data_IF_557756081478
#
_entry.id   IF_557756081478
#
_cell.length_a   1.000
_cell.length_b   1.000
_cell.length_c   1.000
_cell.angle_alpha   90.00
_cell.angle_beta   90.00
_cell.angle_gamma   90.00
#
_symmetry.space_group_name_H-M   'P 1'
#
loop_
_entity.id
_entity.type
_entity.pdbx_description
1 polymer ?
#
# COMPACT_ATOMS: atom_id res chain seq x y z
N UNK A 1 -8.81 -9.51 -3.71
CA UNK A 1 -7.78 -8.83 -3.50
C UNK A 1 -8.08 -7.52 -4.76
N UNK A 2 -7.65 -6.57 -4.11
CA UNK A 2 -7.99 -5.40 -4.93
C UNK A 2 -6.67 -4.58 -5.77
N UNK A 3 -6.43 -4.48 -6.88
CA UNK A 3 -5.14 -3.62 -7.22
C UNK A 3 -5.62 -2.43 -7.84
N UNK A 4 -5.32 -1.38 -7.30
CA UNK A 4 -4.96 -0.13 -7.21
C UNK A 4 -3.82 0.45 -8.69
N UNK A 5 -4.13 0.83 -9.54
CA UNK A 5 -3.36 1.34 -10.49
C UNK A 5 -2.97 3.25 -10.60
N UNK A 6 -1.72 3.11 -10.79
CA UNK A 6 -1.51 4.56 -10.77
C UNK A 6 -2.27 5.47 -12.01
N UNK A 7 -3.21 6.38 -11.60
CA UNK A 7 -3.24 7.18 -12.91
C UNK A 7 -2.79 8.28 -13.50
N UNK A 8 -1.60 8.31 -13.38
CA UNK A 8 -0.43 9.24 -13.89
C UNK A 8 -0.25 8.33 -14.82
N UNK A 9 -1.09 8.79 -16.08
CA UNK A 9 -1.07 8.89 -17.26
C UNK A 9 -1.60 10.11 -18.15
N UNK A 10 -0.49 10.26 -19.47
CA UNK A 10 -0.80 11.61 -19.59
C UNK A 10 -1.82 10.96 -21.40
N UNK A 11 -2.38 12.46 -21.65
CA UNK A 11 -3.42 12.16 -22.68
C UNK A 11 -4.69 11.38 -22.40
N UNK A 12 -5.40 11.01 -24.19
CA UNK A 12 -6.55 10.15 -23.83
C UNK A 12 -6.52 8.76 -23.45
N UNK A 13 -5.13 8.08 -23.38
CA UNK A 13 -4.44 6.82 -22.95
C UNK A 13 -5.12 6.77 -21.14
N UNK A 14 -5.08 7.69 -20.56
CA UNK A 14 -6.07 7.86 -19.33
C UNK A 14 -7.34 6.95 -19.06
N UNK A 15 -8.06 7.20 -20.00
CA UNK A 15 -9.63 7.10 -20.67
C UNK A 15 -9.69 5.22 -20.22
N UNK A 16 -8.16 4.29 -20.72
CA UNK A 16 -8.24 3.02 -20.85
C UNK A 16 -8.38 2.15 -19.31
N UNK A 17 -8.44 3.25 -18.40
CA UNK A 17 -8.34 2.62 -16.95
C UNK A 17 -9.77 2.59 -16.52
N UNK A 18 -10.79 3.42 -17.07
CA UNK A 18 -12.19 3.56 -16.36
C UNK A 18 -13.13 2.05 -16.02
N UNK A 19 -13.06 1.83 -15.40
CA UNK A 19 -13.66 1.34 -14.19
C UNK A 19 -12.89 -0.10 -13.44
N UNK A 20 -11.68 0.47 -13.60
CA UNK A 20 -10.64 0.03 -12.81
C UNK A 20 -10.41 0.76 -11.31
N UNK A 21 -9.74 -0.18 -10.25
CA UNK A 21 -9.87 0.79 -8.86
C UNK A 21 -8.31 1.44 -9.52
N UNK A 22 -8.46 2.89 -8.99
CA UNK A 22 -7.06 3.83 -9.27
C UNK A 22 -7.10 4.52 -8.33
N UNK A 23 -5.44 5.00 -7.93
CA UNK A 23 -4.55 5.47 -7.01
C UNK A 23 -4.22 6.64 -7.49
N UNK A 24 -4.55 7.89 -6.63
CA UNK A 24 -3.91 9.35 -7.56
C UNK A 24 -3.27 9.63 -6.29
N UNK A 25 -1.88 9.95 -6.22
CA UNK A 25 -0.77 10.42 -5.15
C UNK A 25 -0.94 11.83 -5.30
N UNK A 26 -0.79 12.48 -3.97
CA UNK A 26 -0.35 13.57 -3.80
C UNK A 26 1.06 14.67 -4.47
N UNK A 27 1.54 13.85 -4.85
CA UNK A 27 2.50 14.03 -5.60
C UNK A 27 2.52 14.72 -6.93
N UNK A 28 1.16 14.00 -7.57
CA UNK A 28 1.29 14.16 -8.51
C UNK A 28 -0.49 14.20 -9.14
N UNK A 29 -0.93 15.47 -7.95
CA UNK A 29 -2.91 15.41 -8.07
C UNK A 29 -3.46 15.86 -9.16
N UNK A 30 -3.08 15.82 -10.58
CA UNK A 30 -3.31 16.53 -11.57
C UNK A 30 -4.62 15.77 -11.63
N UNK A 31 -4.73 14.00 -11.72
CA UNK A 31 -5.55 13.51 -11.95
C UNK A 31 -7.04 13.12 -11.26
N UNK A 32 -6.99 13.95 -9.91
CA UNK A 32 -8.10 13.58 -9.19
C UNK A 32 -9.25 13.75 -9.64
N UNK A 33 -9.66 14.50 -10.28
CA UNK A 33 -10.73 14.68 -10.83
C UNK A 33 -11.33 14.04 -11.84
N UNK A 34 -10.68 13.73 -12.95
CA UNK A 34 -10.40 12.95 -13.87
C UNK A 34 -10.72 11.75 -13.38
N UNK A 35 -9.87 11.03 -12.13
CA UNK A 35 -10.21 9.52 -12.21
C UNK A 35 -11.36 9.14 -11.27
N UNK A 36 -11.57 10.32 -10.47
CA UNK A 36 -12.87 10.01 -9.81
C UNK A 36 -13.89 9.73 -11.03
N UNK A 37 -14.29 10.63 -11.37
CA UNK A 37 -15.33 10.47 -13.10
C UNK A 37 -15.22 9.22 -13.57
N UNK A 38 -13.97 8.39 -13.30
CA UNK A 38 -14.06 7.30 -14.07
C UNK A 38 -13.63 5.43 -13.07
N UNK A 39 -13.52 5.94 -11.83
CA UNK A 39 -12.89 4.69 -11.38
C UNK A 39 -13.93 3.86 -10.66
N UNK A 40 -13.83 2.51 -10.19
CA UNK A 40 -14.39 2.12 -9.46
C UNK A 40 -14.57 2.24 -8.23
N UNK A 41 -12.86 2.40 -7.84
CA UNK A 41 -12.50 3.10 -6.38
C UNK A 41 -11.54 4.09 -6.67
N UNK A 42 -11.51 4.86 -5.50
CA UNK A 42 -10.33 5.61 -5.66
C UNK A 42 -9.37 5.29 -4.33
N UNK A 43 -8.16 5.38 -4.52
CA UNK A 43 -7.19 5.44 -3.46
C UNK A 43 -6.12 6.89 -3.38
N UNK A 44 -6.59 7.64 -2.69
CA UNK A 44 -5.62 9.12 -2.34
C UNK A 44 -4.35 8.76 -1.24
N UNK A 45 -3.16 8.71 -2.22
CA UNK A 45 -2.20 8.38 -1.32
C UNK A 45 -1.21 9.63 -1.17
N UNK A 46 -0.36 9.67 0.08
CA UNK A 46 -0.07 11.13 0.65
C UNK A 46 1.09 11.57 -0.05
N UNK A 47 1.72 10.88 -1.08
CA UNK A 47 2.75 10.99 -2.04
C UNK A 47 4.41 11.23 -1.15
N UNK A 48 4.19 10.79 0.26
CA UNK A 48 5.67 10.61 1.20
C UNK A 48 6.31 9.86 0.57
N UNK A 49 6.73 8.48 -0.13
CA UNK A 49 7.89 8.15 -0.92
C UNK A 49 8.19 8.66 -1.78
N UNK A 50 7.35 9.36 -2.78
CA UNK A 50 7.73 10.45 -3.61
C UNK A 50 8.98 11.38 -3.29
N UNK A 51 8.26 11.99 -1.72
CA UNK A 51 8.87 13.09 -1.35
C UNK A 51 10.39 12.86 -0.85
N UNK A 52 9.91 11.93 0.00
CA UNK A 52 11.44 10.86 0.45
C UNK A 52 12.45 10.73 -0.52
N UNK A 53 12.40 10.14 -1.74
CA UNK A 53 13.15 9.74 -2.67
C UNK A 53 13.66 11.09 -2.98
N UNK A 54 13.25 12.11 -3.24
CA UNK A 54 13.79 13.46 -4.15
C UNK A 54 14.24 14.20 -2.51
N UNK A 55 14.22 14.08 -1.87
CA UNK A 55 14.91 14.79 -0.34
C UNK A 55 13.99 15.74 -0.24
N UNK A 56 12.34 15.66 -0.82
CA UNK A 56 11.74 17.01 0.12
C UNK A 56 10.53 16.77 1.19
N UNK A 57 10.16 17.64 2.01
CA UNK A 57 9.11 17.47 2.91
C UNK A 57 8.18 17.67 2.00
N UNK A 58 6.96 16.98 2.75
CA UNK A 58 5.43 17.22 2.35
C UNK A 58 4.99 18.12 3.20
N UNK A 59 3.83 19.31 2.34
CA UNK A 59 3.13 19.79 3.61
C UNK A 59 1.87 19.20 3.78
N UNK A 60 1.74 18.26 5.11
CA UNK A 60 0.45 18.09 5.18
C UNK A 60 -1.01 18.89 5.41
N UNK A 61 -0.72 20.18 5.36
CA UNK A 61 -1.99 21.24 5.65
C UNK A 61 -2.09 20.85 4.47
N UNK A 62 -1.24 21.45 3.13
CA UNK A 62 -2.12 20.58 1.29
C UNK A 62 -2.63 19.75 1.08
N UNK A 63 -1.61 18.64 1.71
CA UNK A 63 -2.14 17.03 1.71
C UNK A 63 -4.09 17.20 2.30
N UNK A 64 -4.15 17.47 3.05
CA UNK A 64 -5.33 17.49 4.07
C UNK A 64 -6.37 18.43 3.36
N UNK A 65 -6.08 19.62 2.59
CA UNK A 65 -7.06 20.61 2.18
C UNK A 65 -7.43 19.38 0.77
N UNK A 66 -6.28 18.82 0.15
CA UNK A 66 -6.64 18.38 -1.38
C UNK A 66 -7.23 16.88 -0.98
N UNK A 67 -7.53 16.02 0.20
CA UNK A 67 -8.13 15.20 0.14
C UNK A 67 -9.77 15.69 0.46
N UNK A 68 -9.81 16.58 1.32
CA UNK A 68 -11.07 16.98 1.91
C UNK A 68 -12.55 16.68 0.86
N UNK A 69 -11.90 17.17 -0.46
CA UNK A 69 -13.35 17.03 -0.76
C UNK A 69 -13.79 16.00 -1.88
N UNK A 70 -13.12 15.00 -1.37
CA UNK A 70 -13.23 13.30 -1.93
C UNK A 70 -13.45 12.40 -0.81
N UNK A 71 -12.73 12.06 0.16
CA UNK A 71 -13.02 12.09 1.14
C UNK A 71 -14.44 11.97 2.19
N UNK A 72 -15.09 10.68 2.46
CA UNK A 72 -16.50 11.27 3.13
C UNK A 72 -17.75 11.42 2.19
N UNK A 73 -17.01 12.30 1.53
CA UNK A 73 -18.28 12.69 0.35
C UNK A 73 -19.18 11.23 -0.98
N UNK A 74 -17.85 10.61 -1.18
CA UNK A 74 -17.71 9.40 -1.53
C UNK A 74 -17.33 8.17 -1.00
N UNK A 75 -18.20 7.00 -1.26
CA UNK A 75 -17.95 6.08 0.11
C UNK A 75 -16.97 4.97 -0.85
N UNK A 76 -16.55 4.73 -2.20
CA UNK A 76 -15.39 4.37 -2.92
C UNK A 76 -14.36 4.91 -2.97
N UNK A 77 -14.11 6.38 -1.82
CA UNK A 77 -12.62 7.10 -1.93
C UNK A 77 -12.05 6.55 -0.55
N UNK A 78 -11.10 6.71 -0.19
CA UNK A 78 -10.50 6.58 0.95
C UNK A 78 -9.05 7.21 0.54
N UNK A 79 -8.15 7.46 1.83
CA UNK A 79 -6.77 7.67 1.77
C UNK A 79 -5.79 7.21 2.68
N UNK A 80 -4.90 7.45 2.57
CA UNK A 80 -3.51 7.00 3.05
C UNK A 80 -3.15 8.55 4.26
N UNK A 81 -3.22 8.13 5.55
CA UNK A 81 -2.63 9.01 6.46
C UNK A 81 -1.49 9.32 5.90
N UNK A 82 -1.01 10.79 6.52
CA UNK A 82 0.32 11.00 6.50
C UNK A 82 1.27 10.55 7.14
N UNK A 83 2.78 9.87 6.58
CA UNK A 83 3.74 8.98 6.86
C UNK A 83 5.11 9.53 6.73
N UNK A 84 5.79 9.16 7.54
CA UNK A 84 7.32 9.72 7.33
C UNK A 84 8.04 8.16 6.78
N UNK A 85 8.79 7.74 6.03
CA UNK A 85 9.42 6.57 5.69
C UNK A 85 10.24 6.01 6.51
N UNK A 86 11.33 6.78 6.84
CA UNK A 86 11.92 6.23 8.08
C UNK A 86 12.01 6.93 9.38
N UNK A 87 10.52 7.49 9.61
CA UNK A 87 10.33 8.01 10.64
C UNK A 87 10.19 7.73 11.98
N UNK A 88 9.84 6.18 12.32
CA UNK A 88 9.29 5.64 13.24
C UNK A 88 7.78 5.57 14.26
N UNK A 89 8.36 5.25 15.06
CA UNK A 89 6.91 4.88 15.76
C UNK A 89 6.12 6.26 16.18
N UNK A 90 7.03 6.95 16.65
CA UNK A 90 6.52 8.21 17.50
C UNK A 90 6.29 9.12 16.60
N UNK A 91 6.84 9.38 15.67
CA UNK A 91 6.58 10.35 14.40
C UNK A 91 5.54 9.87 13.79
N UNK A 92 5.11 8.63 13.17
CA UNK A 92 3.95 8.16 12.67
C UNK A 92 2.67 8.25 14.00
N UNK A 93 2.97 8.10 14.95
CA UNK A 93 1.77 7.97 15.91
C UNK A 93 1.40 10.08 16.37
N UNK A 94 2.38 10.58 15.91
CA UNK A 94 1.90 11.48 16.35
C UNK A 94 0.99 12.60 14.73
N UNK A 95 1.68 12.03 13.83
CA UNK A 95 0.76 12.07 12.46
C UNK A 95 -0.92 11.69 12.36
N UNK A 96 -1.09 10.39 12.61
CA UNK A 96 -2.53 9.74 13.14
C UNK A 96 -3.27 10.57 14.03
N UNK A 97 -2.35 11.01 15.29
CA UNK A 97 -3.17 12.27 15.97
C UNK A 97 -3.56 13.48 15.70
N UNK A 98 -3.06 13.85 14.46
CA UNK A 98 -2.69 14.86 14.23
C UNK A 98 -4.20 15.05 12.70
N UNK A 99 -4.10 13.75 12.10
CA UNK A 99 -5.29 13.63 11.36
C UNK A 99 -6.95 14.11 10.93
N UNK A 100 -6.96 14.83 10.69
CA UNK A 100 -8.55 15.77 11.05
C UNK A 100 -9.78 14.93 10.50
N UNK A 101 -9.58 13.91 10.15
CA UNK A 101 -11.10 12.88 9.47
C UNK A 101 -10.86 11.72 9.94
N UNK A 102 -10.87 11.73 11.44
CA UNK A 102 -11.23 10.64 12.09
C UNK A 102 -10.90 9.09 11.45
N UNK A 103 -11.81 8.43 11.05
CA UNK A 103 -11.59 7.06 10.48
C UNK A 103 -11.77 6.74 8.76
N UNK A 104 -11.50 7.74 8.30
CA UNK A 104 -11.92 8.19 6.93
C UNK A 104 -10.56 7.80 6.22
N UNK A 105 -9.39 7.80 6.66
CA UNK A 105 -8.33 7.52 6.30
C UNK A 105 -7.58 6.00 6.90
N UNK A 106 -6.40 6.14 6.26
CA UNK A 106 -5.50 4.49 6.58
C UNK A 106 -4.32 4.43 7.01
N UNK A 107 -4.45 4.73 8.53
CA UNK A 107 -2.34 4.25 9.06
C UNK A 107 -1.61 3.80 8.25
N UNK A 108 -0.58 4.09 8.16
CA UNK A 108 0.77 3.23 8.00
C UNK A 108 1.55 2.43 8.90
N UNK A 109 1.81 1.51 8.71
CA UNK A 109 2.86 0.90 9.24
C UNK A 109 4.59 0.16 8.67
N UNK A 110 5.23 0.62 9.16
CA UNK A 110 6.44 0.12 8.52
C UNK A 110 7.45 -1.20 8.56
N UNK A 111 7.35 -2.03 7.77
CA UNK A 111 7.92 -2.93 8.17
C UNK A 111 9.24 -3.46 9.24
N UNK A 112 9.97 -2.60 9.66
CA UNK A 112 11.11 -2.08 10.29
C UNK A 112 10.01 -1.76 11.84
N UNK A 113 8.91 -1.14 11.99
CA UNK A 113 7.96 -1.34 12.68
C UNK A 113 8.30 -2.39 13.90
N UNK A 114 8.07 -2.29 15.17
CA UNK A 114 7.79 -3.33 15.87
C UNK A 114 5.57 -4.07 15.60
N UNK A 115 5.73 -5.39 15.39
CA UNK A 115 4.62 -6.23 15.49
C UNK A 115 3.70 -5.91 15.82
N UNK A 116 3.90 -5.47 17.21
CA UNK A 116 2.63 -4.77 18.40
C UNK A 116 2.13 -3.82 18.00
N UNK A 117 2.99 -2.92 17.12
CA UNK A 117 2.51 -1.72 17.04
C UNK A 117 0.88 -1.72 15.89
N UNK A 118 1.23 -2.30 14.69
CA UNK A 118 0.30 -2.97 13.75
C UNK A 118 -0.77 -3.62 14.69
N UNK A 119 -0.59 -4.58 15.64
CA UNK A 119 -2.06 -5.35 15.85
C UNK A 119 -2.95 -4.04 16.76
N UNK A 120 -2.09 -2.93 17.56
CA UNK A 120 -2.78 -1.57 18.21
C UNK A 120 -3.56 -0.71 16.88
N UNK A 121 -2.92 -0.92 15.58
CA UNK A 121 -3.61 -0.34 14.38
C UNK A 121 -4.98 -1.31 14.25
N UNK A 122 -4.51 -2.32 14.21
CA UNK A 122 -5.87 -3.20 13.47
C UNK A 122 -6.68 -2.59 14.53
N UNK A 123 -6.40 -3.35 15.84
CA UNK A 123 -7.59 -2.94 17.37
C UNK A 123 -8.01 -1.98 17.15
N UNK A 124 -7.68 -0.57 16.88
CA UNK A 124 -8.13 0.72 16.67
C UNK A 124 -8.98 1.04 16.24
N UNK A 125 -9.36 -0.43 15.14
CA UNK A 125 -10.79 0.37 14.90
C UNK A 125 -10.71 0.74 13.51
N UNK A 126 -9.41 0.96 12.83
CA UNK A 126 -9.40 1.66 11.11
C UNK A 126 -10.10 0.49 10.40
N UNK A 127 -10.87 1.19 9.25
CA UNK A 127 -11.09 0.36 8.07
C UNK A 127 -10.10 -0.45 7.37
N UNK A 128 -9.07 0.33 7.55
CA UNK A 128 -7.87 -0.47 6.60
C UNK A 128 -6.32 0.07 7.05
N UNK A 129 -5.63 -0.96 7.07
CA UNK A 129 -4.04 -0.42 7.88
C UNK A 129 -3.27 -0.30 6.47
N UNK A 130 -2.44 0.31 6.00
CA UNK A 130 -1.54 0.45 4.86
C UNK A 130 -0.02 -0.86 5.53
N UNK A 131 0.55 -1.14 4.75
CA UNK A 131 1.72 -2.16 5.12
C UNK A 131 2.91 -1.05 4.05
N UNK A 132 3.94 -0.69 4.25
CA UNK A 132 5.21 -0.13 3.72
C UNK A 132 6.56 -0.68 4.02
N UNK A 133 6.98 -1.17 3.18
CA UNK A 133 8.44 -1.57 3.15
C UNK A 133 9.16 -0.64 3.41
N UNK A 134 10.04 -0.82 4.15
CA UNK A 134 11.08 0.76 4.88
C UNK A 134 12.07 -0.67 5.82
N UNK A 135 13.51 0.14 5.94
CA UNK A 135 14.62 0.30 6.84
C UNK A 135 15.23 -1.41 6.14
N UNK A 136 15.61 -2.32 6.77
CA UNK A 136 16.31 -3.56 6.22
C UNK A 136 14.85 -4.31 5.17
N UNK A 137 13.95 -4.04 5.49
CA UNK A 137 13.02 -4.67 5.05
C UNK A 137 12.35 -3.99 3.52
N UNK A 138 13.08 -2.36 3.07
CA UNK A 138 13.22 -1.88 1.71
C UNK A 138 12.99 -2.68 0.57
N UNK A 139 13.34 -3.81 0.44
CA UNK A 139 13.57 -4.48 -0.95
C UNK A 139 12.55 -5.64 -0.69
N UNK A 140 11.84 -5.43 -1.56
CA UNK A 140 10.27 -6.12 -1.39
C UNK A 140 10.72 -7.31 -2.66
N UNK A 141 10.55 -8.60 -1.94
CA UNK A 141 10.68 -9.71 -2.17
C UNK A 141 11.86 -10.14 -1.83
N UNK A 142 12.91 -9.77 -1.25
CA UNK A 142 14.21 -10.21 -0.77
C UNK A 142 13.56 -11.23 0.62
N UNK A 143 14.35 -11.83 0.72
CA UNK A 143 14.30 -13.49 1.78
C UNK A 143 13.93 -12.57 3.05
N UNK A 144 14.56 -11.72 3.53
CA UNK A 144 14.35 -11.24 4.96
C UNK A 144 12.95 -10.15 4.80
N UNK A 145 12.65 -9.44 3.45
CA UNK A 145 11.05 -9.67 3.57
C UNK A 145 10.11 -10.10 3.43
N UNK A 146 10.58 -11.45 2.56
CA UNK A 146 9.58 -12.44 2.85
C UNK A 146 9.53 -12.92 4.15
N UNK A 147 10.20 -13.25 4.93
CA UNK A 147 10.31 -13.54 5.95
C UNK A 147 9.34 -13.34 7.62
N UNK A 148 9.48 -12.01 7.07
CA UNK A 148 8.73 -10.42 8.00
C UNK A 148 7.73 -10.68 8.09
N UNK A 149 7.35 -11.02 6.26
CA UNK A 149 5.75 -10.74 5.78
C UNK A 149 4.75 -12.39 6.20
N UNK A 150 5.21 -13.14 6.58
CA UNK A 150 5.57 -14.31 6.85
C UNK A 150 4.77 -14.31 8.89
N UNK A 151 6.00 -13.56 9.54
CA UNK A 151 5.76 -13.31 10.77
C UNK A 151 5.01 -12.49 10.98
N UNK A 152 4.33 -11.54 10.27
CA UNK A 152 3.27 -10.92 10.43
C UNK A 152 2.06 -11.40 10.03
N UNK A 153 2.15 -11.95 9.56
CA UNK A 153 0.61 -12.74 8.67
C UNK A 153 0.20 -13.57 9.70
N UNK A 154 1.24 -13.89 10.56
CA UNK A 154 1.41 -15.48 11.17
C UNK A 154 0.42 -14.45 12.80
N UNK A 155 1.25 -13.56 13.12
CA UNK A 155 0.88 -12.94 14.50
C UNK A 155 -0.55 -12.45 14.17
N UNK A 156 -1.18 -11.89 13.14
CA UNK A 156 -2.23 -10.94 13.09
C UNK A 156 -3.03 -12.64 13.12
N UNK A 157 -3.00 -12.81 12.35
CA UNK A 157 -4.20 -14.45 12.61
C UNK A 157 -4.26 -14.94 13.80
N UNK A 158 -3.19 -15.49 14.27
CA UNK A 158 -3.09 -15.68 15.58
C UNK A 158 -4.10 -15.14 16.44
N UNK A 159 -3.64 -13.44 16.01
CA UNK A 159 -4.47 -12.31 17.46
C UNK A 159 -5.82 -12.59 17.12
N UNK A 160 -6.29 -12.04 15.70
CA UNK A 160 -7.65 -11.85 15.31
C UNK A 160 -8.58 -13.09 15.26
N UNK A 161 -7.88 -14.14 14.69
CA UNK A 161 -8.96 -15.03 14.07
C UNK A 161 -9.54 -14.85 12.42
N UNK A 162 -9.34 -13.71 12.17
CA UNK A 162 -9.94 -13.30 10.59
C UNK A 162 -8.45 -12.47 9.97
N UNK A 163 -8.41 -12.34 9.12
CA UNK A 163 -7.75 -11.61 8.36
C UNK A 163 -8.11 -10.24 8.11
N UNK A 164 -7.82 -8.88 8.48
CA UNK A 164 -8.35 -7.57 8.42
C UNK A 164 -8.20 -6.98 7.05
N UNK A 165 -8.51 -6.19 6.79
CA UNK A 165 -8.21 -5.36 5.67
C UNK A 165 -6.61 -4.73 5.52
N UNK A 166 -5.59 -5.51 5.01
CA UNK A 166 -4.83 -4.71 5.35
C UNK A 166 -4.20 -4.27 3.71
N UNK A 167 -3.61 -3.16 3.52
CA UNK A 167 -3.14 -2.87 2.11
C UNK A 167 -1.71 -2.66 2.09
N UNK A 168 -1.53 -3.41 1.10
CA UNK A 168 0.53 -3.32 0.56
C UNK A 168 0.43 -2.40 -0.32
N UNK A 169 1.21 -1.23 0.47
CA UNK A 169 1.86 -0.40 -0.41
C UNK A 169 2.64 -0.65 -1.42
N UNK A 170 2.91 0.09 -2.65
CA UNK A 170 3.73 -0.41 -4.05
C UNK A 170 3.99 -2.35 -4.09
N UNK A 171 2.89 -2.86 -3.11
CA UNK A 171 3.34 -4.67 -3.27
C UNK A 171 2.52 -5.20 -4.63
N UNK A 172 2.49 -4.97 -5.47
CA UNK A 172 0.98 -5.59 -6.49
C UNK A 172 1.95 -6.74 -6.99
N UNK A 173 3.57 -6.88 -7.12
CA UNK A 173 4.29 -8.07 -7.87
C UNK A 173 4.09 -9.16 -6.98
N UNK A 174 4.39 -8.77 -5.59
CA UNK A 174 4.43 -9.88 -4.68
C UNK A 174 2.70 -10.36 -4.38
N UNK A 175 1.98 -9.60 -4.05
CA UNK A 175 0.58 -10.12 -3.93
C UNK A 175 -0.15 -10.98 -5.11
N UNK A 176 0.43 -10.96 -5.69
CA UNK A 176 0.40 -11.59 -7.62
C UNK A 176 0.31 -13.28 -7.92
N UNK A 177 1.60 -13.22 -6.56
CA UNK A 177 2.38 -14.80 -6.80
C UNK A 177 3.44 -14.56 -7.67
N UNK A 178 3.64 -13.34 -8.08
CA UNK A 178 4.69 -13.36 -9.06
C UNK A 178 6.35 -13.50 -8.73
N UNK A 179 6.31 -13.42 -7.27
CA UNK A 179 7.47 -14.08 -6.03
C UNK A 179 6.58 -14.72 -5.46
N UNK A 180 7.47 -16.06 -4.63
CA UNK A 180 7.28 -17.42 -3.76
C UNK A 180 5.99 -17.13 -2.58
N UNK A 181 5.68 -15.62 -2.77
CA UNK A 181 4.37 -15.49 -1.76
C UNK A 181 3.57 -15.02 -1.83
N UNK A 182 2.00 -15.98 -1.69
CA UNK A 182 0.86 -15.18 -1.79
C UNK A 182 0.24 -14.79 -0.64
N UNK A 183 0.12 -13.52 -0.08
CA UNK A 183 -0.15 -12.95 1.29
C UNK A 183 -1.72 -12.44 0.83
N UNK A 184 -2.52 -12.39 2.26
CA UNK A 184 -3.96 -12.13 2.15
C UNK A 184 -4.38 -11.05 2.65
N UNK A 185 -3.73 -10.16 1.44
CA UNK A 185 -3.77 -8.56 0.94
C UNK A 185 -5.32 -8.44 0.83
N UNK A 186 -6.16 -7.78 1.30
CA UNK A 186 -7.46 -6.72 0.65
C UNK A 186 -6.95 -6.02 -0.38
N UNK A 187 -5.83 -5.47 -0.16
CA UNK A 187 -5.54 -4.49 -1.64
C UNK A 187 -3.79 -3.96 -1.44
N UNK A 188 -3.82 -3.79 -3.02
CA UNK A 188 -2.28 -3.64 -2.83
C UNK A 188 -2.17 -2.52 -4.45
N UNK A 189 -1.57 -1.40 -4.01
CA UNK A 189 -1.01 -0.77 -5.55
C UNK A 189 0.25 -0.87 -6.31
N UNK A 190 0.38 -0.58 -7.21
CA UNK A 190 1.80 -0.12 -8.26
C UNK A 190 1.74 0.84 -8.71
N UNK A 191 2.94 1.62 -9.55
CA UNK A 191 2.91 2.51 -10.68
C UNK A 191 2.97 1.43 -12.00
N UNK A 192 3.60 0.25 -11.94
CA UNK A 192 3.69 -0.30 -12.94
C UNK A 192 2.93 0.22 -14.26
N UNK A 193 1.84 -0.21 -14.20
CA UNK A 193 1.23 0.53 -15.94
C UNK A 193 1.52 1.76 -15.78
N UNK A 194 1.28 2.78 -15.16
CA UNK A 194 1.66 4.37 -15.27
C UNK A 194 3.10 4.53 -15.95
N UNK A 195 4.04 3.24 -15.75
CA UNK A 195 5.53 3.46 -15.86
C UNK A 195 5.99 2.60 -17.15
N UNK A 196 5.52 1.75 -16.83
CA UNK A 196 5.75 0.58 -18.13
C UNK A 196 4.46 0.34 -19.72
N UNK A 197 3.33 1.36 -19.50
CA UNK A 197 2.24 1.67 -20.80
C UNK A 197 2.81 1.92 -22.14
N UNK A 198 4.12 2.26 -22.00
CA UNK A 198 4.76 2.85 -23.32
C UNK A 198 6.01 1.89 -23.43
N UNK A 199 6.43 0.78 -23.13
CA UNK A 199 6.96 -0.37 -23.40
C UNK A 199 6.19 -0.93 -24.91
N UNK A 200 7.16 -1.17 -25.53
CA UNK A 200 7.06 -2.22 -26.92
C UNK A 200 6.47 -3.23 -26.01
N UNK A 201 4.84 -3.82 -26.72
CA UNK A 201 3.82 -5.00 -26.81
C UNK A 201 2.88 -4.65 -25.38
N UNK A 202 3.03 -3.35 -24.54
CA UNK A 202 2.31 -3.33 -23.51
C UNK A 202 1.09 -2.04 -23.97
N UNK A 203 -0.40 -2.04 -23.34
CA UNK A 203 -1.15 -1.33 -23.64
C UNK A 203 -1.58 -1.47 -22.59
N UNK A 204 -2.41 -0.27 -21.36
CA UNK A 204 -2.82 -0.04 -20.32
C UNK A 204 -3.85 -1.31 -20.53
N UNK A 205 -4.75 -1.39 -20.95
CA UNK A 205 -5.89 -2.25 -20.65
C UNK A 205 -5.16 -3.71 -20.65
N UNK A 206 -4.13 -4.08 -21.26
CA UNK A 206 -3.41 -5.53 -21.24
C UNK A 206 -2.83 -5.73 -20.05
N UNK A 207 -2.49 -4.76 -19.61
CA UNK A 207 -1.64 -4.52 -18.43
C UNK A 207 -2.50 -4.68 -17.03
N UNK A 208 -3.71 -3.72 -17.06
CA UNK A 208 -4.45 -3.79 -16.31
C UNK A 208 -5.24 -4.93 -16.15
N UNK A 209 -5.74 -5.87 -17.14
CA UNK A 209 -6.26 -6.83 -17.22
C UNK A 209 -5.62 -8.21 -16.39
N UNK A 210 -4.40 -8.14 -17.06
CA UNK A 210 -3.25 -8.93 -16.60
C UNK A 210 -3.21 -8.76 -15.01
N UNK A 211 -3.01 -7.85 -14.63
CA UNK A 211 -3.41 -7.36 -12.77
C UNK A 211 -4.33 -7.59 -12.32
N UNK A 212 -5.45 -7.55 -13.05
CA UNK A 212 -7.12 -7.60 -12.08
C UNK A 212 -7.19 -9.28 -12.45
N UNK A 213 -6.96 -10.18 -13.06
CA UNK A 213 -7.37 -11.79 -13.56
C UNK A 213 -6.80 -12.21 -12.10
N UNK A 214 -5.88 -11.77 -11.54
CA UNK A 214 -4.82 -12.53 -10.78
C UNK A 214 -5.54 -12.07 -9.21
N UNK A 215 -6.97 -12.59 -8.83
CA UNK A 215 -7.10 -11.83 -7.56
C UNK A 215 -7.87 -13.05 -6.41
N UNK A 216 -7.35 -13.94 -6.52
CA UNK A 216 -7.70 -14.46 -5.16
C UNK A 216 -7.63 -13.77 -3.87
N UNK A 217 -8.09 -13.41 -2.89
CA UNK A 217 -7.91 -13.68 -1.45
C UNK A 217 -7.24 -14.76 -0.97
N UNK A 218 -5.84 -14.91 -0.65
CA UNK A 218 -5.79 -16.21 -0.50
C UNK A 218 -6.18 -16.78 1.23
N UNK A 219 -6.42 -17.73 1.45
CA UNK A 219 -6.79 -18.23 2.96
C UNK A 219 -5.28 -17.89 3.63
N UNK A 220 -5.42 -17.19 4.69
CA UNK A 220 -3.83 -17.66 5.42
C UNK A 220 -3.79 -19.33 6.10
N UNK A 221 -2.75 -19.60 5.78
CA UNK A 221 -2.25 -20.81 6.55
C UNK A 221 -0.80 -20.76 7.16
N UNK A 222 -0.99 -21.02 8.84
CA UNK A 222 0.30 -19.97 8.99
C UNK A 222 1.51 -20.91 8.58
N UNK A 223 2.54 -20.09 7.97
CA UNK A 223 3.89 -20.96 7.56
C UNK A 223 4.98 -21.16 8.92
N UNK A 224 5.95 -21.92 8.41
CA UNK A 224 7.00 -21.88 9.80
C UNK A 224 8.03 -20.91 9.48
N UNK A 225 8.17 -20.13 10.43
CA UNK A 225 9.26 -18.87 11.14
C UNK A 225 10.23 -19.45 10.32
N UNK A 226 10.86 -18.75 8.88
CA UNK A 226 12.39 -19.20 9.36
C UNK A 226 13.18 -18.53 10.06
N UNK A 227 13.38 -19.65 10.56
CA UNK A 227 14.99 -18.89 11.84
C UNK A 227 16.18 -17.87 10.83
N UNK A 228 16.39 -16.62 11.32
CA UNK A 228 17.37 -16.39 10.48
C UNK A 228 18.15 -17.31 11.13
N UNK A 229 19.23 -17.28 9.59
CA UNK A 229 20.79 -17.84 9.28
C UNK A 229 21.60 -17.13 9.70
N UNK A 230 21.37 -16.46 11.06
CA UNK A 230 22.15 -15.50 11.98
C UNK A 230 23.24 -16.36 13.00
N UNK A 231 22.89 -17.73 12.66
CA UNK A 231 23.55 -18.38 13.79
C UNK A 231 24.82 -19.45 13.22
N UNK A 232 25.52 -19.31 12.70
CA UNK A 232 26.09 -20.16 12.02
C UNK A 232 27.46 -19.55 11.20
N UNK A 233 28.10 -18.69 11.87
CA UNK A 233 29.08 -18.16 11.41
C UNK A 233 30.23 -17.99 13.18
N UNK A 234 30.04 -18.61 13.94
CA UNK A 234 30.78 -18.92 15.12
C UNK A 234 31.32 -20.06 15.58
N UNK A 235 31.87 -20.93 15.42
CA UNK A 235 32.98 -22.07 15.52
C UNK A 235 33.99 -22.64 14.78
N UNK A 236 34.81 -22.30 14.25
CA UNK A 236 35.89 -22.98 13.72
C UNK A 236 37.17 -22.23 14.26
#
# INVERSE_FOLDING_TARGET
MIHYHCADISGDKFLELAGHHLLVSHAYPRRVSDAHDIAATMLLDNGAYTAWTVGKEVDWNDYYTWVEPWIGKYPTTWCVIPDIVDGGEEIQDKLISQWPHNNRGSPVWHLDEPIPRLLSLIDGGWPRVCLGSAGEYAEVASNGWMARMNSVFNKVDKTFGQMPWLHGLRMQGIACGRSSGNFPFGSVDSADVARNNNRKQNTITKMVTAWDKQQPRVPWRQRPEQRELADFTTTL
#
